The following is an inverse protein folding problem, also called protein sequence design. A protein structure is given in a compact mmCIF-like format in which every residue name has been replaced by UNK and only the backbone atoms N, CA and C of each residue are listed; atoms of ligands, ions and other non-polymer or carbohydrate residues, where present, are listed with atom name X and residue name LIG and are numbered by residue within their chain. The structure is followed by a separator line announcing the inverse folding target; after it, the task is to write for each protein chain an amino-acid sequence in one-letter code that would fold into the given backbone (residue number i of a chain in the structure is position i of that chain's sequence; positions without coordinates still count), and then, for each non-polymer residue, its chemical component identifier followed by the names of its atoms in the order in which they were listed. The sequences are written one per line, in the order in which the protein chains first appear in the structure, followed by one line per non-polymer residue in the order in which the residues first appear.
data_IF_452780224707
#
_entry.id   IF_452780224707
#
_cell.length_a   1.000
_cell.length_b   1.000
_cell.length_c   1.000
_cell.angle_alpha   90.00
_cell.angle_beta   90.00
_cell.angle_gamma   90.00
#
_symmetry.space_group_name_H-M   'P 1'
#
loop_
_entity.id
_entity.type
_entity.pdbx_description
1 polymer ?
#
# COMPACT_ATOMS: atom_id res chain seq x y z
N UNK A 1 16.50 3.84 40.74
CA UNK A 1 16.93 3.23 39.68
C UNK A 1 15.83 3.31 38.47
N UNK A 2 16.00 4.71 37.55
CA UNK A 2 14.79 4.63 36.86
C UNK A 2 15.87 5.12 35.07
N UNK A 3 14.78 4.15 34.22
CA UNK A 3 15.74 3.19 33.30
C UNK A 3 15.48 5.13 32.83
N UNK A 4 16.46 5.51 31.83
CA UNK A 4 16.29 6.40 30.86
C UNK A 4 16.09 6.17 29.77
N UNK A 5 15.01 6.40 29.22
CA UNK A 5 13.90 6.19 27.74
C UNK A 5 14.78 7.29 26.60
N UNK A 6 16.24 6.64 26.25
CA UNK A 6 16.69 8.07 25.46
C UNK A 6 17.13 7.46 24.06
N UNK A 7 16.21 6.58 23.59
CA UNK A 7 16.12 6.38 21.98
C UNK A 7 15.42 6.66 21.01
N UNK A 8 14.32 7.29 21.27
CA UNK A 8 12.64 7.77 20.32
C UNK A 8 11.89 8.95 20.16
N UNK A 9 13.04 9.62 19.74
CA UNK A 9 12.21 11.30 19.26
C UNK A 9 13.04 11.92 18.46
N UNK A 10 14.04 11.55 17.99
CA UNK A 10 15.28 12.88 17.63
C UNK A 10 15.32 12.51 15.56
N UNK A 11 15.59 11.71 15.01
CA UNK A 11 16.07 11.14 13.65
C UNK A 11 15.38 11.58 11.76
N UNK A 12 13.84 11.49 12.52
CA UNK A 12 13.23 11.99 11.26
C UNK A 12 12.63 13.47 10.38
N UNK A 13 13.66 14.72 11.33
CA UNK A 13 13.03 16.08 11.41
C UNK A 13 14.22 16.97 10.62
N UNK A 14 15.98 15.97 10.29
CA UNK A 14 16.57 16.56 9.37
C UNK A 14 17.41 15.76 8.07
N UNK A 15 16.09 15.05 7.98
CA UNK A 15 16.88 14.23 6.74
C UNK A 15 16.67 15.30 5.54
N UNK A 16 17.42 15.72 4.50
CA UNK A 16 17.28 16.78 3.59
C UNK A 16 16.72 15.56 2.55
N UNK A 17 15.83 16.39 1.48
CA UNK A 17 14.97 15.17 0.32
C UNK A 17 16.36 14.96 -0.75
N UNK A 18 17.44 15.73 -0.71
CA UNK A 18 18.62 15.17 -1.63
C UNK A 18 18.82 13.88 -0.85
N UNK A 19 19.18 13.68 0.54
CA UNK A 19 19.78 12.87 1.12
C UNK A 19 18.59 11.38 1.02
N UNK A 20 17.52 11.53 1.36
CA UNK A 20 16.63 10.52 1.25
C UNK A 20 16.88 9.93 -0.26
N UNK A 21 17.17 10.95 -1.16
CA UNK A 21 16.97 10.58 -2.69
C UNK A 21 18.35 9.49 -2.78
N UNK A 22 19.56 10.04 -2.32
CA UNK A 22 20.34 9.37 -2.73
C UNK A 22 20.46 7.90 -1.74
N UNK A 23 19.63 7.95 -0.57
CA UNK A 23 20.03 6.85 0.04
C UNK A 23 19.03 5.54 -0.52
N UNK A 24 18.17 5.95 -1.04
CA UNK A 24 17.07 5.66 -1.47
C UNK A 24 17.56 4.42 -3.10
N UNK A 25 18.55 5.65 -3.82
CA UNK A 25 19.62 5.35 -4.98
C UNK A 25 20.31 4.24 -4.52
N UNK A 26 21.28 4.16 -3.44
CA UNK A 26 21.92 3.76 -2.79
C UNK A 26 21.92 2.54 -3.00
N UNK A 27 20.68 2.04 -1.75
CA UNK A 27 19.89 1.21 -1.54
C UNK A 27 18.98 0.04 -2.96
N UNK A 28 18.97 0.90 -3.58
CA UNK A 28 18.84 0.65 -5.46
C UNK A 28 19.71 -0.46 -6.14
N UNK A 29 20.52 0.27 -6.01
CA UNK A 29 21.96 0.13 -6.80
C UNK A 29 22.51 -1.10 -6.26
N UNK A 30 22.73 -1.57 -4.77
CA UNK A 30 23.30 -2.50 -3.73
C UNK A 30 22.39 -3.94 -3.94
N UNK A 31 20.66 -3.78 -4.29
CA UNK A 31 19.91 -4.57 -4.52
C UNK A 31 19.89 -5.20 -6.12
N UNK A 32 20.24 -4.30 -6.68
CA UNK A 32 20.53 -4.50 -8.34
C UNK A 32 21.74 -5.13 -8.97
N UNK A 33 22.86 -4.91 -8.09
CA UNK A 33 24.13 -5.37 -7.68
C UNK A 33 23.79 -6.88 -7.04
N UNK A 34 23.24 -7.31 -6.08
CA UNK A 34 23.47 -7.86 -5.59
C UNK A 34 22.11 -9.64 -6.33
N UNK A 35 21.08 -8.69 -7.21
CA UNK A 35 20.37 -9.22 -7.73
C UNK A 35 21.07 -9.95 -9.15
N UNK A 36 21.84 -9.34 -9.60
CA UNK A 36 22.60 -9.64 -10.58
C UNK A 36 23.97 -10.72 -10.52
N UNK A 37 24.59 -10.37 -9.08
CA UNK A 37 25.23 -11.44 -8.53
C UNK A 37 24.75 -12.83 -8.60
N UNK A 38 23.50 -12.68 -7.62
CA UNK A 38 22.67 -13.96 -7.87
C UNK A 38 22.01 -14.60 -8.85
N UNK A 39 21.67 -13.75 -10.00
CA UNK A 39 21.82 -14.33 -11.04
C UNK A 39 22.74 -14.93 -11.91
N UNK A 40 23.69 -14.75 -11.99
CA UNK A 40 24.93 -15.44 -11.90
C UNK A 40 25.48 -16.28 -11.64
N UNK A 41 25.36 -16.77 -9.88
CA UNK A 41 25.34 -18.01 -9.17
C UNK A 41 24.89 -19.10 -9.47
N UNK A 42 24.17 -18.79 -10.35
CA UNK A 42 23.04 -20.03 -10.32
C UNK A 42 23.08 -20.36 -12.01
N UNK A 43 23.92 -20.23 -12.51
CA UNK A 43 23.91 -20.46 -14.47
C UNK A 43 25.47 -21.62 -14.19
N UNK A 44 25.17 -22.78 -14.21
CA UNK A 44 26.02 -24.03 -14.67
C UNK A 44 27.32 -23.03 -15.95
N UNK A 45 28.88 -23.62 -15.28
CA UNK A 45 29.64 -22.88 -16.08
C UNK A 45 29.97 -21.43 -16.11
N UNK A 46 29.86 -20.77 -14.87
CA UNK A 46 30.08 -19.58 -14.86
C UNK A 46 31.06 -18.85 -13.93
N UNK A 47 32.12 -19.89 -13.25
CA UNK A 47 33.35 -19.91 -12.60
C UNK A 47 34.02 -18.79 -12.88
N UNK A 48 34.65 -18.77 -14.54
CA UNK A 48 35.26 -17.98 -15.09
C UNK A 48 35.00 -17.02 -16.01
N UNK A 49 34.23 -16.57 -15.91
CA UNK A 49 33.88 -15.40 -16.87
C UNK A 49 34.24 -14.08 -17.03
N UNK A 50 35.03 -14.05 -18.63
CA UNK A 50 36.17 -12.72 -18.29
C UNK A 50 35.61 -11.57 -18.64
N UNK A 51 36.46 -10.96 -18.20
CA UNK A 51 35.70 -9.16 -18.37
C UNK A 51 34.95 -8.38 -20.15
N UNK A 52 36.16 -9.38 -20.95
CA UNK A 52 36.04 -9.15 -22.07
C UNK A 52 34.23 -9.43 -22.82
N UNK A 53 34.10 -10.62 -21.59
CA UNK A 53 32.95 -11.52 -22.61
C UNK A 53 31.75 -10.53 -21.64
N UNK A 54 31.72 -9.91 -20.78
CA UNK A 54 30.93 -9.13 -19.85
C UNK A 54 30.46 -7.29 -21.03
N UNK A 55 31.72 -6.90 -21.35
CA UNK A 55 31.57 -6.25 -22.11
C UNK A 55 30.87 -6.15 -23.51
N UNK A 56 31.05 -7.56 -24.27
CA UNK A 56 30.23 -8.15 -25.39
C UNK A 56 28.90 -7.83 -24.84
N UNK A 57 27.99 -7.16 -25.70
CA UNK A 57 26.72 -6.57 -25.95
C UNK A 57 25.79 -7.56 -26.06
N UNK A 58 26.51 -8.60 -27.53
CA UNK A 58 25.92 -10.27 -27.44
C UNK A 58 25.26 -10.80 -26.40
N UNK A 59 26.38 -11.43 -25.64
CA UNK A 59 26.44 -11.92 -24.41
C UNK A 59 25.60 -11.79 -23.71
N UNK A 60 25.80 -9.74 -23.24
CA UNK A 60 24.72 -9.63 -21.95
C UNK A 60 23.40 -9.98 -22.74
N UNK A 61 22.68 -9.60 -23.79
CA UNK A 61 21.58 -9.71 -23.99
C UNK A 61 20.84 -10.95 -24.54
N UNK A 62 21.16 -11.90 -24.47
CA UNK A 62 21.38 -13.66 -24.14
C UNK A 62 20.96 -13.71 -22.71
N UNK A 63 21.79 -13.55 -22.08
CA UNK A 63 21.51 -13.65 -20.38
C UNK A 63 20.07 -12.54 -20.13
N UNK A 64 19.93 -11.61 -20.10
CA UNK A 64 19.11 -10.15 -20.00
C UNK A 64 17.89 -10.98 -20.34
N UNK A 65 17.88 -11.57 -21.74
CA UNK A 65 16.40 -12.54 -22.08
C UNK A 65 16.47 -13.93 -21.12
N UNK A 66 17.29 -14.76 -20.53
CA UNK A 66 16.82 -15.59 -19.48
C UNK A 66 16.70 -15.44 -18.26
N UNK A 67 17.05 -14.27 -18.17
CA UNK A 67 17.32 -13.95 -16.45
C UNK A 67 17.25 -12.63 -15.92
N UNK A 68 15.59 -12.41 -15.74
CA UNK A 68 15.15 -10.96 -15.11
C UNK A 68 14.92 -11.42 -13.82
N UNK A 69 15.98 -11.84 -12.79
CA UNK A 69 15.57 -12.33 -11.55
C UNK A 69 15.98 -11.23 -10.35
N UNK A 70 17.34 -10.50 -11.09
CA UNK A 70 17.65 -9.00 -10.86
C UNK A 70 16.27 -7.77 -11.04
N UNK A 71 15.54 -8.03 -11.34
CA UNK A 71 14.43 -7.32 -11.73
C UNK A 71 13.35 -6.96 -10.67
N UNK A 72 13.63 -8.40 -9.97
CA UNK A 72 12.70 -8.26 -8.77
C UNK A 72 12.95 -7.05 -7.57
N UNK A 73 14.05 -6.42 -7.37
CA UNK A 73 14.61 -5.29 -6.73
C UNK A 73 13.77 -3.97 -7.37
N UNK A 74 13.43 -3.79 -8.22
CA UNK A 74 12.95 -2.76 -9.33
C UNK A 74 11.46 -2.47 -8.93
N UNK A 75 11.17 -1.50 -8.15
CA UNK A 75 9.33 -1.65 -8.09
C UNK A 75 8.68 -1.49 -9.27
N UNK A 76 7.99 -1.76 -9.16
CA UNK A 76 6.83 -1.72 -10.13
C UNK A 76 7.49 -2.53 -11.72
N UNK A 77 8.66 -3.39 -11.46
CA UNK A 77 8.85 -4.54 -12.57
C UNK A 77 8.05 -5.46 -12.80
N UNK A 78 7.89 -6.55 -13.62
CA UNK A 78 7.33 -7.52 -14.40
C UNK A 78 7.37 -8.51 -13.30
N UNK A 79 8.82 -8.60 -12.67
CA UNK A 79 9.13 -9.77 -12.07
C UNK A 79 8.63 -9.25 -10.72
N UNK A 80 8.74 -8.46 -10.28
CA UNK A 80 8.35 -7.34 -8.80
C UNK A 80 7.06 -7.81 -8.70
N UNK A 81 6.04 -7.87 -9.85
CA UNK A 81 4.32 -8.21 -9.37
C UNK A 81 4.09 -9.39 -9.38
N UNK A 82 4.83 -10.38 -10.64
CA UNK A 82 5.16 -11.65 -10.22
C UNK A 82 5.54 -11.99 -8.87
N UNK A 83 6.61 -11.97 -8.28
CA UNK A 83 6.95 -12.51 -7.04
C UNK A 83 5.62 -11.94 -5.95
N UNK A 84 5.55 -10.43 -5.85
CA UNK A 84 4.02 -9.84 -4.90
C UNK A 84 3.01 -10.59 -4.92
N UNK A 85 2.82 -11.48 -6.31
CA UNK A 85 1.60 -11.87 -6.21
C UNK A 85 1.76 -13.62 -6.09
N UNK A 86 2.99 -14.09 -6.20
CA UNK A 86 3.54 -15.52 -5.30
C UNK A 86 3.70 -15.18 -3.74
N UNK A 87 4.02 -14.10 -3.64
CA UNK A 87 3.76 -13.96 -1.87
C UNK A 87 2.30 -13.73 -1.18
N UNK A 88 1.39 -13.32 -1.91
CA UNK A 88 0.20 -13.08 -1.67
C UNK A 88 -0.64 -14.73 -1.68
N UNK A 89 -0.25 -15.33 -3.16
CA UNK A 89 -0.98 -16.72 -2.59
C UNK A 89 0.01 -17.75 -1.65
N UNK A 90 0.95 -17.21 -0.99
CA UNK A 90 1.44 -18.39 -0.57
C UNK A 90 1.33 -17.62 1.51
N UNK A 91 0.62 -16.09 1.55
CA UNK A 91 0.30 -15.69 2.50
C UNK A 91 -1.20 -16.11 2.73
N UNK A 92 -1.76 -16.70 1.84
CA UNK A 92 -3.31 -16.90 1.54
C UNK A 92 -3.63 -18.67 1.98
N UNK A 93 -2.00 -19.28 1.44
CA UNK A 93 -2.53 -20.56 2.07
C UNK A 93 -1.91 -20.68 3.86
N UNK A 94 -0.81 -19.90 3.76
CA UNK A 94 -0.81 -19.76 5.34
C UNK A 94 -1.46 -19.38 6.21
N UNK A 95 -2.00 -18.23 6.45
CA UNK A 95 -3.04 -17.73 6.79
C UNK A 95 -4.34 -17.45 6.66
N UNK A 96 -4.96 -18.52 5.73
CA UNK A 96 -6.53 -18.61 5.25
C UNK A 96 -6.73 -17.27 4.37
N UNK A 97 -8.30 -16.92 4.79
CA UNK A 97 -8.92 -16.59 3.92
C UNK A 97 -8.11 -14.73 4.36
N UNK A 98 -7.81 -13.93 3.15
CA UNK A 98 -7.45 -12.59 3.68
C UNK A 98 -8.62 -12.00 4.08
N UNK A 99 -7.98 -11.44 5.60
CA UNK A 99 -8.90 -10.81 6.52
C UNK A 99 -8.85 -9.38 5.94
N UNK A 100 -9.26 -8.60 5.18
CA UNK A 100 -9.24 -7.26 4.89
C UNK A 100 -9.88 -6.09 5.98
N UNK A 101 -9.17 -5.19 6.78
CA UNK A 101 -8.37 -4.60 7.82
C UNK A 101 -9.64 -3.36 6.60
N UNK A 102 -10.77 -3.28 6.61
CA UNK A 102 -11.37 -2.07 6.33
C UNK A 102 -11.47 -0.48 7.36
N UNK A 103 -10.29 0.55 7.40
CA UNK A 103 -10.34 1.79 8.11
C UNK A 103 -11.13 2.58 7.55
N UNK A 104 -12.26 2.85 8.63
CA UNK A 104 -13.16 3.46 8.29
C UNK A 104 -12.86 4.80 9.02
N UNK A 105 -12.76 5.84 7.68
CA UNK A 105 -12.44 6.88 7.86
C UNK A 105 -13.24 8.45 6.67
N UNK A 106 -12.66 9.77 6.88
CA UNK A 106 -13.21 10.65 6.65
C UNK A 106 -13.69 10.84 5.39
N UNK A 107 -13.09 9.63 4.47
CA UNK A 107 -14.04 9.42 3.10
C UNK A 107 -15.63 8.95 3.25
N UNK A 108 -15.71 8.52 4.42
CA UNK A 108 -17.51 8.67 4.40
C UNK A 108 -17.96 9.50 4.62
N UNK A 109 -17.39 10.80 4.54
CA UNK A 109 -18.03 12.23 4.25
C UNK A 109 -18.57 12.31 3.35
N UNK A 110 -17.61 11.92 1.80
CA UNK A 110 -18.21 11.94 0.72
C UNK A 110 -19.30 11.35 0.27
N UNK A 111 -20.09 10.41 1.16
CA UNK A 111 -20.99 9.20 1.08
C UNK A 111 -22.24 10.39 0.99
N UNK A 112 -23.02 10.96 0.20
CA UNK A 112 -24.35 11.45 0.79
C UNK A 112 -25.51 10.74 1.45
N UNK A 113 -25.63 9.55 0.65
CA UNK A 113 -26.60 8.21 0.84
C UNK A 113 -26.68 8.04 2.20
N UNK A 114 -24.71 7.25 2.19
CA UNK A 114 -24.67 6.98 3.98
C UNK A 114 -25.12 8.27 5.28
N UNK A 115 -24.89 9.34 4.47
CA UNK A 115 -24.90 10.52 5.72
C UNK A 115 -26.49 10.70 5.48
N UNK A 116 -27.53 10.38 4.73
CA UNK A 116 -28.59 10.43 4.77
C UNK A 116 -29.32 9.37 5.94
N UNK A 117 -29.14 8.07 5.32
CA UNK A 117 -29.36 7.41 6.56
C UNK A 117 -29.00 7.48 7.87
N UNK A 118 -27.88 7.86 8.43
CA UNK A 118 -26.97 7.95 9.79
C UNK A 118 -27.79 9.53 10.63
N UNK A 119 -28.29 10.51 9.38
CA UNK A 119 -28.95 11.62 10.13
C UNK A 119 -30.46 10.99 10.32
N UNK A 120 -31.11 10.11 9.56
CA UNK A 120 -32.23 9.65 9.79
C UNK A 120 -32.13 9.01 11.03
N UNK A 121 -31.40 8.17 11.22
CA UNK A 121 -31.18 7.22 12.29
C UNK A 121 -30.52 7.80 13.55
N UNK A 122 -29.81 9.01 13.86
CA UNK A 122 -29.73 9.90 14.76
C UNK A 122 -30.54 10.33 15.14
N UNK A 123 -31.29 10.44 16.52
CA UNK A 123 -32.57 10.83 17.00
C UNK A 123 -32.26 12.28 17.27
N UNK A 124 -31.13 13.27 17.32
CA UNK A 124 -30.45 14.13 18.22
C UNK A 124 -31.34 15.48 17.00
N UNK A 125 -30.90 14.84 15.31
CA UNK A 125 -31.17 15.68 14.83
C UNK A 125 -32.44 15.67 14.05
N UNK A 126 -32.98 14.79 14.07
CA UNK A 126 -34.30 14.42 13.21
C UNK A 126 -35.46 15.21 13.69
N UNK A 127 -35.30 16.79 14.17
CA UNK A 127 -35.84 17.96 14.18
C UNK A 127 -35.53 18.78 13.43
N UNK A 128 -34.36 18.86 12.54
CA UNK A 128 -33.46 20.09 11.79
C UNK A 128 -33.96 20.00 10.69
N UNK A 129 -33.64 18.75 9.48
CA UNK A 129 -33.97 19.03 8.30
C UNK A 129 -35.02 17.47 7.71
N UNK A 130 -35.66 17.86 6.78
CA UNK A 130 -36.25 16.05 5.78
C UNK A 130 -35.13 16.73 4.24
N UNK A 131 -34.19 16.05 4.72
CA UNK A 131 -33.22 15.88 3.76
C UNK A 131 -33.05 15.05 3.03
N UNK A 132 -33.24 15.40 1.10
CA UNK A 132 -33.16 14.64 -0.04
C UNK A 132 -31.30 14.32 -0.26
N UNK A 133 -31.12 13.82 -0.98
CA UNK A 133 -29.55 12.89 -1.14
C UNK A 133 -28.85 14.31 -1.47
N UNK A 134 -29.90 15.47 -2.50
CA UNK A 134 -29.30 16.15 -3.56
C UNK A 134 -28.49 17.31 -2.29
N UNK A 135 -29.37 17.65 -1.08
CA UNK A 135 -29.13 19.18 -0.33
C UNK A 135 -28.68 19.14 0.52
N UNK A 136 -27.51 17.42 1.06
CA UNK A 136 -26.95 17.43 1.85
C UNK A 136 -25.75 17.70 2.32
N UNK A 137 -24.85 18.14 0.85
CA UNK A 137 -23.24 18.12 1.29
C UNK A 137 -23.14 20.05 1.41
N UNK A 138 -24.81 20.52 0.85
CA UNK A 138 -24.71 21.97 1.11
C UNK A 138 -25.35 21.97 2.33
N UNK A 139 -25.84 21.70 2.89
CA UNK A 139 -26.79 21.87 4.75
C UNK A 139 -25.81 21.32 5.87
N UNK A 140 -25.03 20.35 5.70
CA UNK A 140 -24.16 19.87 6.81
C UNK A 140 -22.79 19.92 6.94
N UNK A 141 -22.15 20.30 7.74
CA UNK A 141 -21.05 21.19 8.07
C UNK A 141 -20.01 19.78 8.27
N UNK A 142 -19.04 19.62 7.88
CA UNK A 142 -18.02 19.31 7.26
C UNK A 142 -17.77 18.51 8.85
N UNK A 143 -17.93 19.21 9.87
CA UNK A 143 -17.73 18.22 11.70
C UNK A 143 -18.96 17.50 11.82
N UNK A 144 -20.06 17.89 11.15
CA UNK A 144 -21.39 17.82 11.63
C UNK A 144 -21.09 16.39 10.97
N UNK A 145 -21.17 16.21 9.46
CA UNK A 145 -20.70 14.86 9.07
C UNK A 145 -20.17 14.30 9.45
N UNK A 146 -18.66 14.55 10.38
CA UNK A 146 -17.66 13.92 10.92
C UNK A 146 -18.25 13.11 12.47
N UNK A 147 -19.13 13.63 13.34
CA UNK A 147 -19.56 13.61 14.36
C UNK A 147 -20.78 12.37 13.98
N UNK A 148 -21.66 12.38 12.93
CA UNK A 148 -22.38 11.58 12.58
C UNK A 148 -21.80 10.08 12.14
N UNK A 149 -21.00 9.88 11.58
CA UNK A 149 -20.36 9.05 11.61
C UNK A 149 -19.37 8.02 12.38
N UNK A 150 -19.14 8.82 13.36
CA UNK A 150 -18.08 8.34 14.62
C UNK A 150 -19.13 7.85 15.62
N UNK A 151 -20.37 8.68 15.89
CA UNK A 151 -21.10 8.15 16.36
C UNK A 151 -21.65 6.74 16.07
N UNK A 152 -21.92 6.74 14.88
CA UNK A 152 -22.40 4.89 14.53
C UNK A 152 -21.68 4.22 13.44
N UNK A 153 -21.05 4.12 13.76
CA UNK A 153 -19.79 3.10 13.16
C UNK A 153 -20.06 2.19 12.62
N UNK A 154 -21.46 1.21 13.27
CA UNK A 154 -22.17 -0.19 12.87
C UNK A 154 -22.54 0.11 11.95
N UNK A 155 -23.61 1.44 11.72
CA UNK A 155 -24.25 1.37 10.60
C UNK A 155 -23.55 1.60 9.41
N UNK A 156 -22.24 2.47 9.26
CA UNK A 156 -21.43 2.46 8.47
C UNK A 156 -20.67 1.12 7.90
N UNK A 157 -20.72 0.78 8.79
CA UNK A 157 -19.78 -0.93 8.49
C UNK A 157 -21.06 -1.80 7.80
N UNK A 158 -22.27 -1.99 8.18
CA UNK A 158 -23.28 -2.47 7.75
C UNK A 158 -23.50 -1.99 5.86
N UNK A 159 -23.62 -0.92 5.93
CA UNK A 159 -24.10 -0.20 4.96
C UNK A 159 -22.48 -0.35 3.74
N UNK A 160 -21.50 -0.36 4.37
CA UNK A 160 -20.47 -1.05 3.10
C UNK A 160 -20.43 -2.22 2.85
N UNK A 161 -20.95 -3.35 3.96
CA UNK A 161 -20.88 -4.95 3.78
C UNK A 161 -22.34 -4.81 2.56
N UNK A 162 -23.22 -4.47 3.04
CA UNK A 162 -24.22 -4.72 1.87
C UNK A 162 -23.74 -4.27 0.37
N UNK A 163 -23.47 -2.92 0.31
CA UNK A 163 -22.64 -2.22 -0.90
C UNK A 163 -21.51 -3.42 -1.45
N UNK A 164 -20.52 -4.23 -0.35
CA UNK A 164 -19.75 -5.23 -1.08
C UNK A 164 -20.57 -5.99 -1.28
N UNK A 165 -21.30 -6.94 -0.81
CA UNK A 165 -22.21 -8.49 -1.01
C UNK A 165 -22.84 -7.83 -2.51
N UNK A 166 -23.27 -6.69 -2.74
CA UNK A 166 -24.15 -6.05 -4.18
C UNK A 166 -23.23 -6.45 -5.81
N UNK A 167 -22.15 -6.08 -5.30
CA UNK A 167 -21.17 -6.02 -7.04
C UNK A 167 -20.32 -7.06 -6.68
N UNK A 168 -20.87 -8.05 -6.22
CA UNK A 168 -20.32 -9.70 -6.04
C UNK A 168 -21.25 -10.69 -6.56
#
# INVERSE_FOLDING_TARGET
MSATSGICRNDHIRVTPQHILYMIMKILRMRIVNGIKSSFRCVPNMENVTRREIEDPAFINVWIEKNFAYLKSLSNSVVHWMNRKNELFAMIRQLGKPTVFLMMSAIEIRWSHLLVILHRLNNYYKHIIDLDESNIVEKLNRSMCSTLVNEDPVTCCVYFKKLVDTLY
#
